data_IF_310999758338
#
_entry.id   IF_310999758338
#
_cell.length_a   1.000
_cell.length_b   1.000
_cell.length_c   1.000
_cell.angle_alpha   90.00
_cell.angle_beta   90.00
_cell.angle_gamma   90.00
#
_symmetry.space_group_name_H-M   'P 1'
#
loop_
_entity.id
_entity.type
_entity.pdbx_description
1 polymer ?
#
# COMPACT_ATOMS: atom_id res chain seq x y z
N UNK A 1 -2.23 -7.58 12.49
CA UNK A 1 -2.59 -7.15 10.92
C UNK A 1 -1.44 -5.70 11.02
N UNK A 2 -1.26 -5.39 9.91
CA UNK A 2 -0.43 -4.68 9.60
C UNK A 2 -1.05 -3.58 8.62
N UNK A 3 -0.48 -2.00 8.37
CA UNK A 3 -0.82 -1.22 7.53
C UNK A 3 0.50 -0.70 6.27
N UNK A 4 0.28 -1.01 5.33
CA UNK A 4 1.02 -0.37 4.52
C UNK A 4 0.21 0.44 3.76
N UNK A 5 1.51 1.97 3.82
CA UNK A 5 1.33 3.06 2.98
C UNK A 5 1.95 3.04 1.64
N UNK A 6 1.52 2.84 0.60
CA UNK A 6 2.10 3.02 -0.64
C UNK A 6 1.94 4.49 -1.03
N UNK A 7 2.58 5.29 -1.68
CA UNK A 7 2.87 5.78 -2.05
C UNK A 7 2.77 5.92 -3.83
N UNK A 8 1.63 6.73 -4.50
CA UNK A 8 1.48 6.22 -6.24
C UNK A 8 1.39 7.42 -6.57
N UNK A 9 2.55 7.46 -7.31
CA UNK A 9 2.78 8.43 -8.69
C UNK A 9 1.50 8.37 -10.13
N UNK A 10 1.17 9.52 -10.00
CA UNK A 10 -0.07 9.80 -11.14
C UNK A 10 0.45 10.23 -12.20
N UNK A 11 0.25 9.78 -13.45
CA UNK A 11 1.16 10.58 -14.89
C UNK A 11 0.18 11.28 -15.01
N UNK A 12 -0.72 11.72 -14.83
CA UNK A 12 -2.33 12.29 -15.50
C UNK A 12 -2.29 13.21 -14.18
N UNK A 13 -2.56 14.69 -14.41
CA UNK A 13 -2.61 15.89 -13.64
C UNK A 13 -4.09 15.71 -13.15
N UNK A 14 -5.22 15.23 -13.94
CA UNK A 14 -6.68 15.34 -13.78
C UNK A 14 -6.94 13.97 -12.95
N UNK A 15 -5.73 13.21 -12.69
CA UNK A 15 -6.50 11.58 -11.71
C UNK A 15 -6.69 12.20 -10.61
N UNK A 16 -7.26 11.33 -9.30
CA UNK A 16 -7.60 11.48 -8.35
C UNK A 16 -7.39 11.02 -7.71
N UNK A 17 -6.54 10.27 -6.59
CA UNK A 17 -6.16 9.13 -6.07
C UNK A 17 -7.08 8.09 -5.33
N UNK A 18 -7.99 9.22 -4.42
CA UNK A 18 -9.21 8.79 -4.90
C UNK A 18 -10.39 7.35 -5.46
N UNK A 19 -10.30 7.99 -6.71
CA UNK A 19 -10.95 7.40 -8.10
C UNK A 19 -10.12 6.27 -8.40
N UNK A 20 -8.76 6.30 -8.36
CA UNK A 20 -7.81 5.30 -8.45
C UNK A 20 -8.07 4.32 -7.40
N UNK A 21 -7.68 4.11 -6.09
CA UNK A 21 -8.20 3.63 -5.41
C UNK A 21 -9.59 2.53 -5.15
N UNK A 22 -10.69 3.34 -6.33
CA UNK A 22 -12.03 2.64 -6.56
C UNK A 22 -11.86 2.40 -7.52
N UNK A 23 -11.15 2.25 -8.35
CA UNK A 23 -11.56 1.88 -10.04
C UNK A 23 -10.25 1.14 -10.20
N UNK A 24 -9.08 0.83 -9.84
CA UNK A 24 -7.92 0.33 -9.74
C UNK A 24 -7.82 -1.47 -9.41
N UNK A 25 -7.42 -2.23 -10.68
CA UNK A 25 -6.66 -3.10 -9.71
C UNK A 25 -5.66 -3.17 -8.88
N UNK A 26 -6.00 -3.90 -7.79
CA UNK A 26 -4.58 -4.24 -7.20
C UNK A 26 -3.97 -5.60 -7.17
N UNK A 27 -2.34 -5.89 -6.88
CA UNK A 27 -2.37 -7.39 -6.83
C UNK A 27 -1.39 -6.87 -5.65
N UNK A 28 -1.61 -7.54 -4.80
CA UNK A 28 -0.45 -7.77 -3.70
C UNK A 28 0.12 -9.05 -3.28
N UNK A 29 1.24 -9.63 -3.39
CA UNK A 29 1.25 -10.86 -3.08
C UNK A 29 3.23 -10.53 -2.23
N UNK A 30 2.87 -11.91 -1.23
CA UNK A 30 3.68 -11.85 -0.34
C UNK A 30 3.87 -13.15 0.11
N UNK A 31 4.93 -13.92 0.57
CA UNK A 31 4.38 -15.28 1.18
C UNK A 31 4.08 -15.50 2.58
N UNK A 32 4.36 -14.36 3.53
CA UNK A 32 3.30 -14.64 4.83
C UNK A 32 2.04 -14.16 4.77
N UNK A 33 1.56 -13.45 3.90
CA UNK A 33 0.54 -12.62 3.51
C UNK A 33 -0.60 -13.93 3.67
N UNK A 34 -1.14 -13.64 4.50
CA UNK A 34 -2.98 -14.38 4.55
C UNK A 34 -3.85 -14.04 3.61
N UNK A 35 -4.21 -12.41 3.69
CA UNK A 35 -5.20 -11.56 3.39
C UNK A 35 -4.75 -10.22 3.48
N UNK A 36 -5.28 -9.59 2.55
CA UNK A 36 -4.90 -7.60 1.97
C UNK A 36 -6.45 -7.16 1.74
N UNK A 37 -6.78 -6.27 2.14
CA UNK A 37 -7.49 -5.21 1.63
C UNK A 37 -7.47 -3.51 1.67
N UNK A 38 -7.67 -3.11 0.45
CA UNK A 38 -7.31 -1.90 0.25
C UNK A 38 -8.12 -0.77 1.16
N UNK A 39 -7.79 -0.03 2.12
CA UNK A 39 -8.38 0.52 3.09
C UNK A 39 -9.07 2.09 2.64
N UNK A 40 -8.30 2.26 1.76
CA UNK A 40 -8.89 3.45 0.88
C UNK A 40 -7.39 4.67 1.18
N UNK A 41 -7.78 5.95 0.62
CA UNK A 41 -6.62 6.66 0.73
C UNK A 41 -6.11 7.73 1.48
N UNK A 42 -5.24 7.83 2.50
CA UNK A 42 -4.49 8.15 3.58
C UNK A 42 -4.03 9.81 3.08
N UNK A 43 -3.65 10.62 3.79
CA UNK A 43 -2.31 11.59 3.78
C UNK A 43 -1.69 11.00 4.92
N UNK A 44 -0.05 10.47 4.31
CA UNK A 44 1.22 10.35 5.23
C UNK A 44 2.18 11.22 4.90
N UNK A 45 2.32 12.01 6.21
CA UNK A 45 3.54 12.95 5.95
C UNK A 45 3.48 14.04 4.58
N UNK A 46 2.00 14.17 4.51
CA UNK A 46 1.69 15.16 3.29
C UNK A 46 1.83 14.17 1.99
N UNK A 47 1.92 13.28 1.62
CA UNK A 47 1.97 12.51 0.90
C UNK A 47 0.72 11.83 0.17
N UNK A 48 -0.02 11.69 -0.67
CA UNK A 48 -1.51 11.03 -0.59
C UNK A 48 -0.48 9.59 -0.80
N UNK A 49 -1.24 8.78 0.22
CA UNK A 49 -1.14 7.31 -0.40
C UNK A 49 -1.97 6.51 -0.61
N UNK A 50 -2.11 4.83 -0.44
CA UNK A 50 -3.18 4.57 -0.31
C UNK A 50 -2.96 3.18 0.41
N UNK A 51 -3.58 3.40 1.72
CA UNK A 51 -3.51 2.39 3.23
C UNK A 51 -3.80 1.24 2.28
N UNK A 52 -2.95 0.06 2.44
CA UNK A 52 -3.44 -1.23 2.81
C UNK A 52 -3.29 -1.67 4.06
N UNK A 53 -4.41 -2.48 4.51
CA UNK A 53 -4.54 -3.45 5.58
C UNK A 53 -4.02 -4.64 5.20
N UNK A 54 -3.21 -5.48 6.07
CA UNK A 54 -2.44 -6.61 5.40
C UNK A 54 -2.59 -7.91 6.53
N UNK A 55 -3.18 -8.75 6.24
CA UNK A 55 -3.47 -9.96 7.36
C UNK A 55 -2.09 -10.49 7.00
N UNK A 56 -1.05 -11.06 8.22
CA UNK A 56 -0.28 -11.96 7.72
C UNK A 56 -0.76 -13.37 8.61
N UNK A 57 0.00 -14.30 8.15
CA UNK A 57 -0.13 -15.89 8.61
C UNK A 57 0.47 -15.96 10.02
N UNK A 58 1.71 -14.88 10.30
CA UNK A 58 1.84 -14.84 11.75
C UNK A 58 2.41 -13.67 12.20
N UNK A 59 2.69 -13.41 13.25
CA UNK A 59 2.97 -12.26 13.92
C UNK A 59 4.21 -12.09 13.32
N UNK A 60 4.26 -10.59 12.52
CA UNK A 60 5.79 -10.14 12.16
C UNK A 60 6.27 -9.24 13.27
N UNK A 61 7.61 -9.24 13.62
CA UNK A 61 8.40 -8.60 14.78
C UNK A 61 8.78 -7.06 13.89
N UNK A 62 9.07 -6.52 14.83
CA UNK A 62 9.03 -5.13 14.46
C UNK A 62 10.65 -5.19 13.45
N UNK A 63 11.87 -5.67 13.81
CA UNK A 63 12.54 -6.54 12.96
C UNK A 63 12.31 -6.78 11.81
N UNK A 64 11.26 -7.78 11.31
CA UNK A 64 11.26 -7.84 10.15
C UNK A 64 10.36 -7.15 9.71
N UNK A 65 9.65 -5.96 9.79
CA UNK A 65 9.39 -5.00 9.42
C UNK A 65 9.46 -4.35 7.95
N UNK A 66 10.95 -4.06 8.60
CA UNK A 66 12.14 -3.24 7.22
C UNK A 66 12.34 -4.22 6.15
N UNK A 67 12.52 -5.56 6.24
CA UNK A 67 12.64 -6.45 5.78
C UNK A 67 11.14 -6.66 4.68
N UNK A 68 10.04 -6.74 5.63
CA UNK A 68 8.73 -6.66 4.58
C UNK A 68 8.52 -5.54 3.52
N UNK A 69 8.60 -4.48 3.99
CA UNK A 69 8.58 -3.56 2.97
C UNK A 69 9.71 -3.20 1.87
N UNK A 70 10.42 -4.05 1.89
CA UNK A 70 11.67 -4.31 0.48
C UNK A 70 10.85 -5.67 -0.29
N UNK A 71 10.10 -6.74 0.44
CA UNK A 71 9.49 -8.06 -0.25
C UNK A 71 8.63 -7.45 -0.51
N UNK A 72 7.51 -6.84 -0.15
CA UNK A 72 6.10 -6.52 -0.37
C UNK A 72 6.21 -5.99 -2.05
N UNK A 73 6.08 -6.39 -2.92
CA UNK A 73 5.28 -6.08 -4.30
C UNK A 73 4.08 -6.09 -4.50
N UNK A 74 4.12 -4.79 -4.19
CA UNK A 74 2.65 -4.18 -4.73
C UNK A 74 2.39 -4.05 -6.13
N UNK A 75 1.94 -4.28 -7.00
CA UNK A 75 1.06 -3.71 -8.24
C UNK A 75 -0.08 -2.86 -8.46
N UNK A 76 -0.36 -1.69 -8.81
CA UNK A 76 -1.04 -1.03 -9.11
C UNK A 76 -1.85 -1.21 -10.40
N UNK A 77 -2.54 -1.68 -11.30
CA UNK A 77 -2.68 -1.64 -12.45
C UNK A 77 -4.37 -0.49 -12.71
N UNK A 78 -3.92 0.48 -13.20
CA UNK A 78 -4.49 1.99 -13.55
C UNK A 78 -3.68 2.84 -14.64
N UNK A 79 -4.67 3.11 -15.78
CA UNK A 79 -4.07 3.98 -17.08
C UNK A 79 -3.28 5.26 -16.58
N UNK A 80 -3.98 5.80 -15.14
CA UNK A 80 -3.27 6.87 -14.33
C UNK A 80 -2.08 6.87 -13.65
N UNK A 81 -1.92 5.64 -13.42
CA UNK A 81 -0.65 5.46 -12.24
C UNK A 81 0.34 4.87 -13.26
N UNK A 82 1.98 6.28 -13.41
CA UNK A 82 3.00 5.82 -13.41
C UNK A 82 3.68 4.61 -13.09
N UNK A 83 3.76 4.76 -11.33
CA UNK A 83 4.86 4.80 -10.48
C UNK A 83 4.41 3.92 -9.45
N UNK A 84 4.64 3.36 -8.47
CA UNK A 84 3.95 3.20 -6.98
C UNK A 84 5.40 2.97 -6.11
N UNK A 85 5.15 3.24 -4.97
CA UNK A 85 5.99 2.83 -4.19
C UNK A 85 6.05 2.57 -2.80
N UNK A 86 6.27 1.89 -2.00
CA UNK A 86 6.14 1.75 -0.39
C UNK A 86 7.28 2.12 0.13
N UNK A 87 5.78 3.13 0.98
CA UNK A 87 6.77 4.33 1.99
C UNK A 87 6.93 3.69 3.37
N UNK A 88 6.20 2.87 3.83
CA UNK A 88 5.95 2.44 5.31
C UNK A 88 5.21 1.02 5.37
N UNK A 89 5.73 0.09 6.44
CA UNK A 89 4.58 -0.73 7.14
C UNK A 89 4.95 -0.46 8.44
N UNK A 90 3.81 -0.87 9.05
CA UNK A 90 3.23 -0.51 10.48
C UNK A 90 2.40 -1.28 11.01
N UNK A 91 2.59 -1.73 11.94
CA UNK A 91 1.52 -2.49 13.21
C UNK A 91 0.51 -1.73 13.42
N UNK A 92 0.66 -0.12 13.60
CA UNK A 92 -0.31 0.64 14.13
C UNK A 92 -0.76 1.37 13.01
N UNK A 93 -2.21 1.80 12.29
CA UNK A 93 -2.58 2.73 11.40
C UNK A 93 -2.07 4.07 11.87
N UNK A 94 -1.39 4.87 11.06
CA UNK A 94 -0.95 5.98 11.36
C UNK A 94 -2.08 7.13 10.46
N UNK A 95 -2.25 7.98 11.34
CA UNK A 95 -3.16 9.07 11.47
C UNK A 95 -3.10 10.59 10.97
#
# INVERSE_FOLDING_TARGET
>A
MLYLYLEVDLSDDDADLDEVARDCGHTLQHPKLADWHLSGVTQWHGHACLEFQLEMKESIVQAELHTLISDIKVQISHPAVSASRTMLVSDKQET
#
